data_IF_494973139278
#
_entry.id   IF_494973139278
#
_cell.length_a   1.000
_cell.length_b   1.000
_cell.length_c   1.000
_cell.angle_alpha   90.00
_cell.angle_beta   90.00
_cell.angle_gamma   90.00
#
_symmetry.space_group_name_H-M   'P 1'
#
loop_
_entity.id
_entity.type
_entity.pdbx_description
1 polymer ?
#
# COMPACT_ATOMS: atom_id res chain seq x y z
N UNK A 1 25.50 2.39 -54.04
CA UNK A 1 26.33 3.37 -53.50
C UNK A 1 26.45 3.48 -52.27
N UNK A 2 27.62 4.33 -51.87
CA UNK A 2 28.22 4.69 -50.44
C UNK A 2 27.99 6.34 -50.20
N UNK A 3 27.55 6.32 -49.28
CA UNK A 3 27.57 7.86 -48.60
C UNK A 3 27.99 8.01 -47.25
N UNK A 4 28.85 8.02 -46.62
CA UNK A 4 29.56 8.25 -44.99
C UNK A 4 30.70 9.58 -45.47
N UNK A 5 29.91 10.15 -44.71
CA UNK A 5 31.13 11.71 -44.15
C UNK A 5 29.89 11.95 -42.76
N UNK A 6 30.38 12.45 -41.91
CA UNK A 6 31.57 12.78 -41.10
C UNK A 6 31.39 12.87 -39.58
N UNK A 7 32.32 12.54 -39.01
CA UNK A 7 32.63 13.45 -37.83
C UNK A 7 32.29 14.48 -37.33
N UNK A 8 32.10 15.15 -36.01
CA UNK A 8 31.75 16.34 -35.70
C UNK A 8 31.46 16.55 -34.14
N UNK A 9 32.65 16.84 -33.51
CA UNK A 9 32.86 17.11 -32.43
C UNK A 9 32.16 17.75 -31.33
N UNK A 10 32.20 17.03 -29.88
CA UNK A 10 31.32 17.56 -28.84
C UNK A 10 31.77 18.98 -28.32
N UNK A 11 30.65 19.80 -28.40
CA UNK A 11 30.81 21.19 -27.17
C UNK A 11 29.75 21.02 -26.49
N UNK A 12 29.82 21.06 -24.77
CA UNK A 12 28.94 20.41 -23.63
C UNK A 12 28.59 22.11 -23.34
N UNK A 13 27.36 22.70 -23.38
CA UNK A 13 27.05 23.73 -23.07
C UNK A 13 26.40 23.41 -21.32
N UNK A 14 26.88 24.09 -20.26
CA UNK A 14 26.46 23.86 -18.99
C UNK A 14 24.78 24.27 -18.94
N UNK A 15 24.16 22.96 -17.96
CA UNK A 15 23.15 22.95 -17.33
C UNK A 15 22.89 24.25 -16.51
N UNK A 16 21.61 24.86 -16.62
CA UNK A 16 20.61 25.56 -15.75
C UNK A 16 20.70 24.88 -14.43
N UNK A 17 21.21 25.10 -12.96
CA UNK A 17 20.90 24.60 -11.93
C UNK A 17 20.17 25.37 -10.90
N UNK A 18 18.79 24.81 -11.49
CA UNK A 18 17.34 25.39 -11.31
C UNK A 18 17.50 24.13 -9.54
N UNK A 19 17.65 24.70 -8.62
CA UNK A 19 17.67 24.40 -7.26
C UNK A 19 15.87 24.43 -6.89
N UNK A 20 15.27 23.33 -7.77
CA UNK A 20 13.81 22.76 -7.66
C UNK A 20 14.33 21.53 -6.77
N UNK A 21 13.99 21.55 -5.45
CA UNK A 21 13.87 20.61 -4.45
C UNK A 21 13.08 19.35 -5.44
N UNK A 22 13.76 17.85 -5.67
CA UNK A 22 13.05 17.05 -6.26
C UNK A 22 12.09 16.62 -5.31
N UNK A 23 11.21 16.74 -5.40
CA UNK A 23 9.90 16.58 -4.88
C UNK A 23 9.81 15.23 -5.11
N UNK A 24 9.72 14.66 -3.98
CA UNK A 24 10.51 12.85 -3.97
C UNK A 24 9.03 12.23 -5.18
N UNK A 25 9.19 11.32 -6.35
CA UNK A 25 8.91 11.10 -6.93
C UNK A 25 7.49 10.55 -7.05
N UNK A 26 6.71 10.37 -6.70
CA UNK A 26 5.38 10.16 -6.14
C UNK A 26 3.82 10.96 -6.81
N UNK A 27 3.34 10.18 -7.73
CA UNK A 27 2.24 11.09 -8.59
C UNK A 27 1.22 11.23 -7.47
N UNK A 28 0.55 12.44 -8.05
CA UNK A 28 -0.55 12.60 -7.25
C UNK A 28 -1.42 11.25 -7.02
N UNK A 29 -1.72 11.84 -5.91
CA UNK A 29 -2.83 10.49 -5.08
C UNK A 29 -4.34 10.63 -6.54
N UNK A 30 -4.08 8.84 -6.87
CA UNK A 30 -5.21 8.38 -7.70
C UNK A 30 -6.74 8.32 -6.92
N UNK A 31 -7.90 8.55 -8.11
CA UNK A 31 -9.11 8.72 -7.60
C UNK A 31 -9.38 7.71 -8.98
N UNK A 32 -10.94 7.10 -8.32
CA UNK A 32 -11.92 6.72 -9.35
C UNK A 32 -12.52 5.29 -9.22
N UNK A 33 -12.89 4.61 -9.64
CA UNK A 33 -13.57 3.55 -9.30
C UNK A 33 -12.50 2.16 -8.88
N UNK A 34 -12.61 1.19 -8.47
CA UNK A 34 -11.92 0.14 -7.96
C UNK A 34 -11.05 -0.72 -9.30
N UNK A 35 -11.80 -0.53 -10.64
CA UNK A 35 -11.50 -1.11 -11.49
C UNK A 35 -10.23 -0.14 -12.55
N UNK A 36 -10.59 1.32 -12.22
CA UNK A 36 -9.35 2.61 -12.27
C UNK A 36 -8.38 2.25 -11.63
N UNK A 37 -8.19 2.50 -10.71
CA UNK A 37 -7.34 1.89 -9.50
C UNK A 37 -6.53 0.80 -9.88
N UNK A 38 -7.06 -0.52 -9.76
CA UNK A 38 -6.26 -1.85 -10.75
C UNK A 38 -5.78 -1.74 -11.58
N UNK A 39 -6.57 -1.03 -12.98
CA UNK A 39 -5.35 -0.72 -14.04
C UNK A 39 -4.29 0.22 -14.34
N UNK A 40 -4.60 1.26 -13.17
CA UNK A 40 -3.21 2.24 -12.49
C UNK A 40 -2.56 1.45 -12.15
N UNK A 41 -2.74 0.59 -10.82
CA UNK A 41 -2.37 -0.33 -10.59
C UNK A 41 -1.49 -1.14 -11.19
N UNK A 42 -1.72 -1.34 -12.61
CA UNK A 42 -1.57 -3.06 -13.30
C UNK A 42 -1.82 -4.17 -12.93
N UNK A 43 -3.00 -4.17 -12.45
CA UNK A 43 -3.70 -5.47 -11.36
C UNK A 43 -4.81 -5.34 -12.44
N UNK A 44 -5.30 -6.99 -12.46
CA UNK A 44 -6.42 -7.73 -12.91
C UNK A 44 -7.26 -7.66 -11.70
N UNK A 45 -8.22 -7.30 -11.33
CA UNK A 45 -8.72 -7.59 -10.24
C UNK A 45 -9.64 -8.65 -10.21
N UNK A 46 -9.34 -9.15 -8.96
CA UNK A 46 -10.04 -10.66 -8.30
C UNK A 46 -11.48 -10.26 -7.52
N UNK A 47 -12.74 -9.83 -8.02
CA UNK A 47 -13.35 -9.20 -7.28
C UNK A 47 -13.98 -10.13 -5.74
N UNK A 48 -13.70 -9.79 -4.49
CA UNK A 48 -14.01 -10.37 -3.62
C UNK A 48 -15.52 -10.06 -3.00
N UNK A 49 -15.57 -8.70 -2.98
CA UNK A 49 -16.72 -8.42 -2.72
C UNK A 49 -17.63 -7.36 -3.66
N UNK A 50 -18.53 -7.01 -3.77
CA UNK A 50 -19.26 -6.34 -4.34
C UNK A 50 -20.70 -5.44 -3.82
N UNK A 51 -20.33 -4.63 -2.78
CA UNK A 51 -21.27 -3.97 -2.44
C UNK A 51 -21.62 -3.08 -2.75
N UNK A 52 -22.75 -1.91 -2.42
CA UNK A 52 -22.87 -0.62 -2.66
C UNK A 52 -21.84 0.23 -1.88
N UNK A 53 -22.00 0.17 -0.49
CA UNK A 53 -20.90 0.64 0.48
C UNK A 53 -19.61 0.28 0.38
N UNK A 54 -19.43 -0.52 -0.35
CA UNK A 54 -17.81 -1.45 -0.41
C UNK A 54 -17.50 -2.46 -0.91
N UNK A 55 -16.64 -2.05 -2.15
CA UNK A 55 -16.30 -3.47 -3.14
C UNK A 55 -14.63 -3.58 -2.71
N UNK A 56 -14.21 -4.46 -2.83
CA UNK A 56 -13.12 -5.14 -2.64
C UNK A 56 -12.66 -6.34 -3.38
N UNK A 57 -11.48 -6.60 -4.05
CA UNK A 57 -10.77 -7.39 -4.36
C UNK A 57 -9.22 -8.07 -3.78
N UNK A 58 -9.01 -8.80 -4.70
CA UNK A 58 -7.49 -9.60 -4.38
C UNK A 58 -6.64 -9.40 -5.87
N UNK A 59 -5.44 -8.57 -5.62
CA UNK A 59 -4.72 -8.34 -6.92
C UNK A 59 -3.11 -9.36 -6.40
N UNK A 60 -2.70 -9.52 -7.45
CA UNK A 60 -1.18 -10.08 -7.62
C UNK A 60 -1.40 -11.68 -6.79
N UNK A 61 -0.39 -11.95 -6.77
CA UNK A 61 -0.14 -13.16 -6.14
C UNK A 61 1.37 -13.32 -5.20
N UNK A 62 1.32 -14.61 -4.25
CA UNK A 62 2.72 -14.60 -3.75
C UNK A 62 2.92 -13.73 -2.51
N UNK A 63 4.33 -13.06 -2.92
CA UNK A 63 4.96 -11.42 -2.09
C UNK A 63 4.36 -10.76 -2.82
N UNK A 64 3.39 -10.31 -3.98
CA UNK A 64 3.04 -9.14 -4.55
C UNK A 64 1.92 -8.78 -4.23
N UNK A 65 0.91 -9.88 -3.78
CA UNK A 65 -0.21 -9.80 -3.04
C UNK A 65 -0.62 -8.99 -2.32
N UNK A 66 -1.79 -8.03 -2.62
CA UNK A 66 -2.37 -6.76 -2.01
C UNK A 66 -4.20 -7.16 -1.95
N UNK A 67 -4.50 -6.87 -1.33
CA UNK A 67 -6.44 -6.43 -1.46
C UNK A 67 -6.43 -4.85 -1.95
N UNK A 68 -7.36 -5.05 -2.53
CA UNK A 68 -8.03 -3.24 -2.80
C UNK A 68 -9.36 -3.27 -2.61
N UNK A 69 -9.74 -2.19 -1.44
CA UNK A 69 -11.06 -1.86 -1.13
C UNK A 69 -11.03 -0.33 -1.81
N UNK A 70 -12.64 0.03 -2.16
CA UNK A 70 -12.95 0.73 -2.26
C UNK A 70 -14.12 1.14 -1.60
N UNK A 71 -14.71 2.63 -1.13
CA UNK A 71 -15.55 2.81 -0.27
C UNK A 71 -16.94 3.90 -1.15
N UNK A 72 -18.07 4.22 -0.47
CA UNK A 72 -18.84 5.11 -1.07
C UNK A 72 -18.57 6.20 -0.33
N UNK A 73 -18.25 6.30 0.69
CA UNK A 73 -17.91 7.24 1.77
C UNK A 73 -16.50 7.35 2.51
N UNK A 74 -15.99 8.85 2.86
CA UNK A 74 -14.71 9.09 4.04
C UNK A 74 -14.79 8.12 5.08
N UNK A 75 -16.31 8.33 5.61
CA UNK A 75 -16.47 7.69 6.53
C UNK A 75 -16.34 5.91 6.55
N UNK A 76 -17.40 5.45 6.01
CA UNK A 76 -16.94 3.96 5.60
C UNK A 76 -15.53 3.20 5.72
N UNK A 77 -14.67 4.42 4.70
CA UNK A 77 -13.18 4.34 5.02
C UNK A 77 -12.75 4.39 6.54
N UNK A 78 -12.94 4.98 6.94
CA UNK A 78 -12.04 5.56 8.01
C UNK A 78 -12.97 4.34 9.31
N UNK A 79 -14.07 4.07 9.29
CA UNK A 79 -14.53 2.81 10.13
C UNK A 79 -14.15 1.85 9.73
N UNK A 80 -13.92 1.24 8.76
CA UNK A 80 -13.05 -0.23 8.03
C UNK A 80 -11.81 -0.02 8.31
N UNK A 81 -11.01 1.03 8.24
CA UNK A 81 -9.42 1.16 8.43
C UNK A 81 -8.96 0.57 10.04
N UNK A 82 -9.76 1.54 11.33
CA UNK A 82 -10.06 1.19 12.68
C UNK A 82 -10.34 -0.18 12.52
N UNK A 83 -11.30 -0.72 12.30
CA UNK A 83 -11.30 -2.41 12.47
C UNK A 83 -10.34 -3.09 11.89
N UNK A 84 -9.55 -2.59 10.63
CA UNK A 84 -8.63 -3.49 9.49
C UNK A 84 -7.08 -3.36 10.56
N UNK A 85 -6.72 -2.16 11.08
CA UNK A 85 -5.33 -2.00 11.57
C UNK A 85 -4.96 -2.82 12.44
N UNK A 86 -6.18 -3.82 13.64
CA UNK A 86 -5.98 -4.48 14.32
C UNK A 86 -5.27 -6.08 13.75
N UNK A 87 -5.64 -6.42 12.38
CA UNK A 87 -5.27 -7.27 11.65
C UNK A 87 -3.78 -7.39 11.31
N UNK A 88 -2.78 -6.29 11.80
CA UNK A 88 -1.83 -5.42 10.88
C UNK A 88 -1.16 -5.51 9.78
N UNK A 89 -0.43 -5.18 9.10
CA UNK A 89 -0.43 -5.01 7.40
C UNK A 89 0.72 -3.49 7.33
N UNK A 90 0.56 -3.46 6.19
CA UNK A 90 1.53 -2.01 5.45
C UNK A 90 0.19 -1.56 4.59
N UNK A 91 -0.24 0.04 5.01
CA UNK A 91 -1.59 0.40 4.12
C UNK A 91 -1.09 1.60 3.22
N UNK A 92 -1.47 1.56 2.24
CA UNK A 92 -1.70 2.44 0.96
C UNK A 92 -3.48 3.15 0.99
N UNK A 93 -3.00 4.10 1.64
CA UNK A 93 -4.70 5.01 2.14
C UNK A 93 -4.68 6.31 0.95
N UNK A 94 -5.67 6.27 0.20
CA UNK A 94 -5.73 7.48 -0.68
C UNK A 94 -7.28 7.82 -0.35
N UNK A 95 -7.88 8.60 -0.74
CA UNK A 95 -9.43 9.12 -0.53
C UNK A 95 -10.53 8.42 -1.24
N UNK A 96 -11.18 7.57 0.03
CA UNK A 96 -12.49 6.08 -0.44
C UNK A 96 -11.86 4.68 -0.72
N UNK A 97 -10.44 4.93 -0.74
CA UNK A 97 -10.22 3.70 -1.32
C UNK A 97 -8.17 3.76 -0.01
N UNK A 98 -8.32 1.85 -0.30
CA UNK A 98 -7.05 1.52 0.73
C UNK A 98 -6.45 0.26 0.01
N UNK A 99 -4.92 0.25 -0.16
CA UNK A 99 -4.67 -1.22 -0.14
C UNK A 99 -3.70 -1.35 0.47
N UNK A 100 -4.41 -2.76 0.99
CA UNK A 100 -3.61 -3.46 1.80
C UNK A 100 -2.73 -4.67 1.53
N UNK A 101 -1.44 -4.97 1.90
CA UNK A 101 -0.25 -6.17 1.75
C UNK A 101 1.17 -5.61 2.46
N UNK A 102 1.77 -6.47 1.73
CA UNK A 102 3.13 -6.36 2.69
C UNK A 102 3.72 -5.44 1.93
N UNK A 103 4.82 -5.09 3.15
CA UNK A 103 5.58 -3.30 2.72
C UNK A 103 6.07 -3.31 1.14
N UNK A 104 6.59 -4.03 0.64
CA UNK A 104 7.21 -4.14 -0.61
C UNK A 104 6.01 -3.97 -1.96
N UNK A 105 4.94 -4.51 -1.59
CA UNK A 105 4.33 -4.59 -2.53
C UNK A 105 3.21 -3.24 -2.87
N UNK A 106 3.22 -2.52 -1.31
CA UNK A 106 2.50 -1.74 -1.21
C UNK A 106 3.87 -0.25 -1.19
N UNK A 107 4.66 -0.18 -1.28
CA UNK A 107 5.90 0.75 -1.49
C UNK A 107 5.84 0.79 -2.98
N UNK A 108 5.74 -0.30 -4.22
CA UNK A 108 5.52 -0.48 -5.50
C UNK A 108 4.43 0.51 -5.70
N UNK A 109 3.12 0.55 -4.89
CA UNK A 109 1.84 0.46 -5.44
C UNK A 109 1.87 2.38 -5.20
N UNK A 110 2.71 2.66 -4.08
CA UNK A 110 2.73 4.58 -3.96
C UNK A 110 3.36 4.57 -5.42
N UNK A 111 4.23 4.27 -5.88
CA UNK A 111 4.91 4.92 -6.80
C UNK A 111 4.20 4.76 -8.00
N UNK A 112 2.84 4.05 -7.93
CA UNK A 112 2.02 4.05 -9.48
C UNK A 112 0.33 4.94 -8.92
N UNK A 113 0.18 4.79 -7.62
CA UNK A 113 -1.11 5.21 -7.14
C UNK A 113 -0.68 6.79 -6.20
N UNK A 114 0.31 7.20 -6.13
CA UNK A 114 0.45 7.99 -4.79
C UNK A 114 -0.31 7.57 -3.26
N UNK A 115 -0.63 8.41 -3.04
CA UNK A 115 -1.07 8.25 -1.23
C UNK A 115 0.09 8.12 -0.41
N UNK A 116 -0.63 7.60 0.94
CA UNK A 116 0.28 7.92 2.35
C UNK A 116 0.27 6.62 2.61
N UNK A 117 1.50 5.88 3.34
CA UNK A 117 1.73 4.40 3.53
C UNK A 117 2.02 5.04 5.24
N UNK A 118 0.91 3.80 5.67
CA UNK A 118 0.65 3.78 7.02
C UNK A 118 1.39 1.97 6.99
N UNK A 119 1.46 1.90 8.40
CA UNK A 119 2.25 0.48 9.14
C UNK A 119 1.09 0.98 10.53
N UNK A 120 0.54 -0.58 10.26
CA UNK A 120 -0.05 -1.02 11.64
C UNK A 120 0.86 -1.39 12.63
N UNK A 121 0.97 -0.49 13.81
CA UNK A 121 1.62 -0.49 15.13
C UNK A 121 1.13 -2.24 15.63
N UNK A 122 1.82 -3.24 15.50
CA UNK A 122 1.33 -4.64 15.58
C UNK A 122 1.37 -4.16 17.36
N UNK A 123 0.18 -4.13 18.21
CA UNK A 123 0.32 -4.64 19.50
C UNK A 123 0.32 -5.89 19.71
N UNK A 124 1.23 -6.59 19.95
CA UNK A 124 2.00 -7.97 20.12
C UNK A 124 3.49 -8.14 20.80
N UNK A 125 3.44 -6.98 21.58
CA UNK A 125 4.62 -7.48 22.27
C UNK A 125 4.35 -7.38 23.95
N UNK A 126 3.18 -9.09 23.69
CA UNK A 126 3.13 -9.99 25.00
C UNK A 126 4.44 -10.46 25.64
N UNK A 127 5.14 -9.71 27.12
CA UNK A 127 5.79 -9.32 28.00
C UNK A 127 4.93 -11.13 28.67
N UNK A 128 4.87 -12.45 27.91
CA UNK A 128 4.73 -13.14 28.84
C UNK A 128 5.62 -13.58 30.24
N UNK A 129 5.82 -13.28 31.20
CA UNK A 129 6.37 -13.66 32.23
C UNK A 129 6.12 -14.26 33.25
N UNK A 130 5.58 -15.50 34.04
CA UNK A 130 6.56 -16.86 33.98
C UNK A 130 6.61 -17.33 35.07
N UNK A 131 5.59 -17.91 35.75
CA UNK A 131 6.23 -18.79 37.00
C UNK A 131 5.43 -18.74 38.51
N UNK A 132 4.93 -19.32 38.57
CA UNK A 132 4.37 -20.15 39.97
C UNK A 132 3.18 -20.69 39.92
N UNK A 133 3.51 -22.10 39.59
CA UNK A 133 2.30 -23.20 40.53
C UNK A 133 2.60 -23.33 41.29
N UNK A 134 1.67 -22.97 42.47
CA UNK A 134 1.66 -24.08 43.46
C UNK A 134 -0.10 -23.85 44.08
N UNK A 135 -0.22 -25.41 43.60
CA UNK A 135 -1.41 -25.95 44.15
C UNK A 135 -1.65 -26.63 45.58
N UNK A 136 -2.39 -26.11 46.64
CA UNK A 136 -2.46 -26.57 47.69
C UNK A 136 -4.45 -26.59 48.41
N UNK A 137 -4.61 -27.83 48.42
CA UNK A 137 -6.13 -28.35 49.12
C UNK A 137 -7.10 -27.64 49.41
N UNK A 138 -7.82 -28.28 48.79
CA UNK A 138 -9.44 -28.34 49.71
C UNK A 138 -10.20 -29.63 49.94
N UNK A 139 -10.37 -30.27 50.88
CA UNK A 139 -10.75 -31.40 51.37
C UNK A 139 -12.47 -31.13 51.30
N UNK A 140 -13.03 -31.90 50.39
CA UNK A 140 -14.39 -31.83 50.89
C UNK A 140 -14.61 -33.44 50.75
N UNK A 141 -15.41 -34.23 51.56
CA UNK A 141 -16.09 -35.33 52.16
C UNK A 141 -15.90 -36.66 51.86
#
# INVERSE_FOLDING_TARGET
MRRIWATGAMVSLAVLTGCGSSADGVPKTATGSLEQLAAKARCRPDIQTDADELRQATCGDGRDRYILATFATDRGQAEWLDQADDYGGTYLIGRRWIAVGADKAVTALRGRLGGTVEKSSSHHSGSSGGGGHEEDGHSGH
#
